data_IF_413134290912
#
_entry.id   IF_413134290912
#
_cell.length_a   1.000
_cell.length_b   1.000
_cell.length_c   1.000
_cell.angle_alpha   90.00
_cell.angle_beta   90.00
_cell.angle_gamma   90.00
#
_symmetry.space_group_name_H-M   'P 1'
#
loop_
_entity.id
_entity.type
_entity.pdbx_description
1 polymer ?
#
# COMPACT_ATOMS: atom_id res chain seq x y z
N UNK A 1 5.68 -9.19 -22.18
CA UNK A 1 6.77 -10.07 -21.21
C UNK A 1 6.33 -9.40 -20.10
N UNK A 2 5.49 -9.49 -18.59
CA UNK A 2 5.45 -9.30 -17.59
C UNK A 2 7.11 -9.21 -16.83
N UNK A 3 7.50 -8.22 -16.57
CA UNK A 3 8.69 -8.01 -16.07
C UNK A 3 7.91 -7.57 -14.46
N UNK A 4 8.39 -8.51 -13.84
CA UNK A 4 7.59 -8.34 -12.33
C UNK A 4 8.79 -7.91 -11.51
N UNK A 5 9.25 -6.32 -11.10
CA UNK A 5 10.22 -6.10 -10.75
C UNK A 5 10.87 -6.82 -9.14
N UNK A 6 11.86 -6.67 -8.68
CA UNK A 6 12.65 -7.34 -7.44
C UNK A 6 11.56 -5.58 -6.58
N UNK A 7 11.11 -6.30 -5.45
CA UNK A 7 10.31 -5.19 -4.37
C UNK A 7 8.83 -5.15 -4.38
N UNK A 8 8.41 -5.94 -5.48
CA UNK A 8 7.16 -5.49 -5.83
C UNK A 8 5.87 -6.60 -4.43
N UNK A 9 4.96 -5.84 -4.31
CA UNK A 9 4.36 -6.09 -2.91
C UNK A 9 3.47 -7.44 -3.48
N UNK A 10 2.84 -8.77 -3.79
CA UNK A 10 2.34 -9.60 -4.12
C UNK A 10 1.26 -10.38 -2.81
N UNK A 11 0.22 -10.31 -3.42
CA UNK A 11 -0.64 -11.66 -2.05
C UNK A 11 -0.85 -12.87 -3.16
N UNK A 12 -0.51 -13.88 -2.00
CA UNK A 12 -0.46 -15.26 -2.42
C UNK A 12 -1.97 -15.73 -2.07
N UNK A 13 -2.74 -16.51 -2.57
CA UNK A 13 -4.27 -18.03 -2.05
C UNK A 13 -3.58 -18.87 -1.85
N UNK A 14 -3.42 -19.06 -0.48
CA UNK A 14 -2.71 -20.76 0.30
C UNK A 14 -4.01 -21.71 0.31
N UNK A 15 -4.42 -22.53 -0.18
CA UNK A 15 -5.19 -23.70 0.44
C UNK A 15 -6.58 -22.92 0.29
N UNK A 16 -6.64 -22.39 -0.80
CA UNK A 16 -8.41 -21.91 -1.06
C UNK A 16 -8.59 -20.54 0.15
N UNK A 17 -8.45 -20.30 1.47
CA UNK A 17 -8.61 -19.65 2.32
C UNK A 17 -7.71 -19.09 2.53
N UNK A 18 -6.69 -19.09 2.81
CA UNK A 18 -5.89 -17.94 3.44
C UNK A 18 -4.97 -17.38 2.18
N UNK A 19 -4.38 -15.98 2.59
CA UNK A 19 -3.31 -15.72 1.80
C UNK A 19 -2.40 -15.05 2.57
N UNK A 20 -1.17 -15.34 1.87
CA UNK A 20 0.23 -14.85 2.04
C UNK A 20 0.65 -13.56 1.09
N UNK A 21 0.42 -12.57 1.90
CA UNK A 21 1.43 -11.08 2.10
C UNK A 21 3.36 -11.51 1.59
N UNK A 22 3.58 -11.03 0.27
CA UNK A 22 5.08 -11.20 0.50
C UNK A 22 5.51 -10.26 -0.42
N UNK A 23 6.94 -10.31 -0.48
CA UNK A 23 7.86 -9.48 -1.66
C UNK A 23 8.59 -9.94 -2.41
N UNK A 24 8.83 -9.41 -3.56
CA UNK A 24 9.85 -10.96 -4.69
C UNK A 24 11.32 -9.99 -4.22
N UNK A 25 11.88 -10.84 -3.90
CA UNK A 25 13.19 -10.78 -3.21
C UNK A 25 14.01 -11.17 -4.48
N UNK A 26 14.35 -11.93 -5.00
CA UNK A 26 14.99 -12.64 -6.34
C UNK A 26 14.33 -13.18 -7.10
N UNK A 27 15.11 -13.26 -8.41
CA UNK A 27 14.85 -13.83 -9.67
C UNK A 27 16.17 -14.32 -10.28
N UNK A 28 15.76 -15.96 -10.11
CA UNK A 28 16.75 -16.81 -10.42
C UNK A 28 16.76 -17.47 -12.03
N UNK A 29 17.86 -17.17 -12.57
CA UNK A 29 17.51 -18.11 -13.66
C UNK A 29 17.93 -19.23 -13.83
N UNK A 30 18.89 -20.11 -12.88
CA UNK A 30 19.07 -21.54 -12.91
C UNK A 30 19.09 -22.05 -10.86
N UNK A 31 18.01 -22.37 -11.13
CA UNK A 31 16.69 -22.93 -11.39
C UNK A 31 15.86 -21.45 -12.27
N UNK A 32 14.69 -21.50 -13.11
CA UNK A 32 14.19 -19.87 -12.96
C UNK A 32 13.01 -20.17 -12.22
N UNK A 33 12.85 -18.87 -11.30
CA UNK A 33 12.28 -19.26 -10.21
C UNK A 33 12.37 -18.06 -9.67
N UNK A 34 11.01 -17.65 -8.96
CA UNK A 34 10.90 -16.03 -8.30
C UNK A 34 10.96 -16.33 -6.31
N UNK A 35 11.98 -15.93 -5.44
CA UNK A 35 11.96 -16.39 -4.58
C UNK A 35 10.99 -14.74 -3.55
N UNK A 36 9.87 -15.32 -2.98
CA UNK A 36 9.50 -13.92 -1.90
C UNK A 36 9.40 -14.37 -0.50
N UNK A 37 9.57 -13.07 -0.22
CA UNK A 37 9.94 -12.91 1.27
C UNK A 37 8.99 -12.33 2.02
N UNK A 38 8.71 -12.51 3.45
CA UNK A 38 8.06 -12.20 4.13
C UNK A 38 8.78 -10.53 4.74
N UNK A 39 7.85 -9.57 5.48
CA UNK A 39 8.17 -8.40 6.45
C UNK A 39 8.80 -8.47 6.87
N UNK A 40 9.73 -9.93 7.38
CA UNK A 40 11.14 -9.95 8.08
C UNK A 40 12.07 -10.52 7.06
N UNK A 41 12.07 -10.24 6.25
CA UNK A 41 12.92 -11.02 4.95
C UNK A 41 13.24 -12.55 5.12
N UNK A 42 12.11 -13.13 5.78
CA UNK A 42 12.50 -14.79 5.56
C UNK A 42 11.91 -15.08 4.41
N UNK A 43 12.55 -15.95 4.04
CA UNK A 43 11.78 -16.72 2.32
C UNK A 43 10.38 -17.59 2.83
N UNK A 44 9.11 -16.95 2.72
CA UNK A 44 8.00 -18.09 2.35
C UNK A 44 7.45 -18.49 1.28
N UNK A 45 8.04 -18.07 -0.01
CA UNK A 45 7.31 -18.71 -1.14
C UNK A 45 7.89 -18.63 -2.03
N UNK A 46 8.85 -19.71 -2.47
CA UNK A 46 9.92 -20.36 -4.15
C UNK A 46 8.85 -20.96 -5.11
N UNK A 47 8.95 -20.46 -6.06
CA UNK A 47 7.96 -21.12 -7.58
C UNK A 47 8.55 -20.37 -8.55
N UNK A 48 8.82 -21.77 -9.60
CA UNK A 48 8.88 -21.49 -11.03
C UNK A 48 7.91 -20.06 -11.65
N UNK A 49 9.21 -19.21 -12.12
CA UNK A 49 8.40 -18.13 -12.88
C UNK A 49 7.02 -18.95 -13.76
N UNK A 50 6.95 -20.07 -14.21
CA UNK A 50 5.50 -20.48 -15.13
C UNK A 50 4.72 -20.60 -14.15
N UNK A 51 4.89 -21.28 -12.63
CA UNK A 51 3.86 -21.36 -11.64
C UNK A 51 3.36 -20.23 -10.97
N UNK A 52 4.02 -19.26 -10.88
CA UNK A 52 3.63 -18.06 -10.53
C UNK A 52 2.60 -16.99 -11.61
N UNK A 53 2.97 -17.44 -12.51
CA UNK A 53 2.30 -16.68 -14.03
C UNK A 53 0.95 -17.75 -14.14
N UNK A 54 0.77 -18.83 -13.94
CA UNK A 54 -0.76 -19.73 -13.74
C UNK A 54 -1.47 -19.14 -12.60
N UNK A 55 -0.77 -18.60 -11.61
CA UNK A 55 -1.34 -18.34 -10.25
C UNK A 55 -2.24 -16.38 -10.60
N UNK A 56 -1.27 -15.89 -11.17
CA UNK A 56 -1.60 -14.44 -11.64
C UNK A 56 -2.87 -14.40 -12.97
N UNK A 57 -2.79 -16.05 -13.43
CA UNK A 57 -3.95 -16.05 -14.22
C UNK A 57 -5.37 -16.64 -14.24
N UNK A 58 -4.93 -17.84 -13.21
CA UNK A 58 -6.11 -17.85 -12.10
C UNK A 58 -6.83 -17.08 -11.02
N UNK A 59 -5.85 -15.87 -10.63
CA UNK A 59 -6.34 -14.98 -9.76
C UNK A 59 -6.38 -15.77 -8.48
N UNK A 60 -5.46 -16.87 -8.25
CA UNK A 60 -4.70 -16.64 -6.83
C UNK A 60 -3.51 -16.07 -6.31
N UNK A 61 -3.42 -15.32 -7.34
CA UNK A 61 -1.75 -14.47 -6.90
C UNK A 61 -2.35 -12.95 -7.59
N UNK A 62 -1.93 -12.20 -6.88
CA UNK A 62 -2.01 -10.67 -7.35
C UNK A 62 -1.52 -9.94 -6.51
N UNK A 63 -1.00 -8.80 -7.41
CA UNK A 63 0.17 -7.73 -7.00
C UNK A 63 -0.49 -6.70 -6.09
N UNK A 64 -0.05 -6.24 -5.28
CA UNK A 64 -0.59 -5.34 -3.86
C UNK A 64 -0.24 -3.87 -4.70
N UNK A 65 -0.98 -3.26 -5.00
CA UNK A 65 -0.79 -1.74 -5.70
C UNK A 65 -0.58 -0.88 -4.40
N UNK A 66 0.78 -0.47 -3.91
CA UNK A 66 0.62 0.88 -2.84
C UNK A 66 -0.20 1.63 -3.28
N UNK A 67 -1.36 1.58 -2.33
CA UNK A 67 -2.35 2.64 -2.08
C UNK A 67 -1.83 3.50 -1.67
N UNK A 68 -1.74 5.24 -2.77
CA UNK A 68 -1.31 6.34 -2.39
C UNK A 68 -2.37 6.88 -1.31
N UNK A 69 -1.38 6.79 0.22
CA UNK A 69 -2.51 7.42 1.58
C UNK A 69 -1.84 8.38 1.83
N UNK A 70 -1.06 9.27 1.06
CA UNK A 70 -0.52 10.55 1.17
C UNK A 70 -1.35 11.56 0.93
N UNK A 71 -2.20 11.62 0.31
CA UNK A 71 -2.91 12.90 0.32
C UNK A 71 -4.10 13.58 1.43
N UNK A 72 -4.91 12.34 2.02
CA UNK A 72 -6.06 12.58 2.84
C UNK A 72 -5.53 12.54 3.95
N UNK A 73 -4.67 11.73 4.19
CA UNK A 73 -3.77 11.88 6.41
C UNK A 73 -3.41 13.50 5.87
N UNK A 74 -2.16 14.24 5.13
CA UNK A 74 -1.85 15.27 4.89
C UNK A 74 -2.79 15.96 5.37
N UNK A 75 -3.83 15.94 4.15
CA UNK A 75 -4.99 17.04 4.29
C UNK A 75 -5.75 17.22 5.83
N UNK A 76 -5.94 16.18 6.42
CA UNK A 76 -6.98 16.34 7.64
C UNK A 76 -5.65 16.84 8.89
N UNK A 77 -4.11 16.72 8.52
CA UNK A 77 -3.39 17.71 9.89
C UNK A 77 -3.04 18.52 9.91
N UNK A 78 -3.25 19.30 8.31
CA UNK A 78 -2.59 20.50 7.73
C UNK A 78 -4.22 21.50 8.42
N UNK A 79 -5.10 20.88 8.22
CA UNK A 79 -6.91 21.49 8.53
C UNK A 79 -6.84 21.58 9.77
N UNK A 80 -7.03 20.79 11.08
CA UNK A 80 -6.46 20.47 11.66
C UNK A 80 -5.28 21.63 12.50
N UNK A 81 -4.25 22.08 12.17
CA UNK A 81 -3.19 23.29 12.47
C UNK A 81 -3.90 24.53 11.68
N UNK A 82 -4.64 25.08 11.08
CA UNK A 82 -5.09 25.73 10.24
C UNK A 82 -6.53 26.41 11.32
N UNK A 83 -6.94 25.42 11.73
CA UNK A 83 -8.09 25.95 12.24
C UNK A 83 -7.58 26.08 13.83
N UNK A 84 -6.69 25.67 14.44
CA UNK A 84 -5.84 26.07 15.73
C UNK A 84 -5.31 27.55 15.91
N UNK A 85 -5.23 27.90 14.61
CA UNK A 85 -4.71 29.16 14.37
C UNK A 85 -5.41 30.78 14.33
N UNK A 86 -6.80 30.15 13.87
CA UNK A 86 -7.39 30.98 13.91
C UNK A 86 -8.47 31.77 15.38
N UNK A 87 -7.11 32.65 16.15
CA UNK A 87 -7.96 33.36 17.59
C UNK A 87 -9.36 33.39 17.13
N UNK A 88 -10.49 33.58 18.15
CA UNK A 88 -11.84 34.02 17.91
C UNK A 88 -11.69 35.07 18.40
N UNK A 89 -11.13 35.86 18.86
CA UNK A 89 -11.22 37.43 19.87
C UNK A 89 -10.90 38.43 19.02
N UNK A 90 -12.16 38.69 17.67
CA UNK A 90 -12.50 39.92 17.21
C UNK A 90 -13.38 39.32 16.45
N UNK A 91 -14.42 39.59 16.55
CA UNK A 91 -15.79 40.17 16.18
C UNK A 91 -15.90 40.62 17.79
N UNK A 92 -15.79 41.97 17.36
CA UNK A 92 -16.94 42.91 18.88
C UNK A 92 -17.95 43.30 18.19
N UNK A 93 -19.70 42.77 18.66
CA UNK A 93 -20.48 42.84 18.20
C UNK A 93 -20.90 44.35 18.98
N UNK A 94 -21.34 45.27 18.23
CA UNK A 94 -22.16 46.67 18.93
C UNK A 94 -21.20 47.93 18.60
N UNK A 95 -21.39 48.72 17.44
CA UNK A 95 -22.08 49.97 17.05
C UNK A 95 -22.72 50.00 16.08
N UNK A 96 -23.75 49.70 16.30
CA UNK A 96 -24.62 50.55 15.50
C UNK A 96 -26.16 50.22 15.73
N UNK A 97 -27.39 51.51 16.09
CA UNK A 97 -28.54 51.77 17.00
C UNK A 97 -28.30 51.54 18.68
N UNK A 98 -28.38 52.75 18.83
CA UNK A 98 -29.37 53.83 19.76
C UNK A 98 -29.72 55.17 19.90
N UNK A 99 -30.59 55.95 19.48
CA UNK A 99 -31.09 56.98 19.95
C UNK A 99 -30.04 58.47 19.56
#
# INVERSE_FOLDING_TARGET
MYSADIGIWMEFVVDGTHSIRCTLAAKMTEPDCFVFVNRQGVNVIEKPVAGVARELEAGTARQIAESVLVDRAIDTVIARLRARNENPARIVPGLDSAA
#
